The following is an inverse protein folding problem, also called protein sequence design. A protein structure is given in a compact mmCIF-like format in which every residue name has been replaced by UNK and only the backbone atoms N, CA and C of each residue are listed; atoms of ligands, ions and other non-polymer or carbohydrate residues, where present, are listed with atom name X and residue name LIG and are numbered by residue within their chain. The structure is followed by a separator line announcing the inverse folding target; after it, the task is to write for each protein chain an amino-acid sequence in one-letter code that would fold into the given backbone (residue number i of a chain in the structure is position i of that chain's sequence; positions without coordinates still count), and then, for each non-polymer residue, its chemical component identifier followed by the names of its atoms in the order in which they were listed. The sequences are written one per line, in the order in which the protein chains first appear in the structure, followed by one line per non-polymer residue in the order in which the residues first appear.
data_IF_190597425719
#
_entry.id   IF_190597425719
#
_cell.length_a   1.000
_cell.length_b   1.000
_cell.length_c   1.000
_cell.angle_alpha   90.00
_cell.angle_beta   90.00
_cell.angle_gamma   90.00
#
_symmetry.space_group_name_H-M   'P 1'
#
loop_
_entity.id
_entity.type
_entity.pdbx_description
1 polymer ?
#
# COMPACT_ATOMS: atom_id res chain seq x y z
N UNK A 1 17.19 46.08 34.97
CA UNK A 1 16.14 45.09 34.27
C UNK A 1 16.45 43.50 34.17
N UNK A 2 16.23 42.92 34.92
CA UNK A 2 16.83 41.14 34.69
C UNK A 2 16.05 40.56 33.47
N UNK A 3 16.26 40.20 32.91
CA UNK A 3 15.64 39.18 32.23
C UNK A 3 15.28 37.57 32.50
N UNK A 4 13.89 37.33 32.55
CA UNK A 4 13.49 36.25 33.17
C UNK A 4 13.75 34.75 32.75
N UNK A 5 13.75 34.15 33.72
CA UNK A 5 14.52 32.95 33.12
C UNK A 5 14.43 31.81 32.04
N UNK A 6 13.37 32.17 31.21
CA UNK A 6 12.61 31.62 30.22
C UNK A 6 13.94 31.93 28.87
N UNK A 7 14.49 32.69 28.76
CA UNK A 7 15.04 33.22 27.28
C UNK A 7 16.69 32.20 27.74
N UNK A 8 17.12 31.42 28.83
CA UNK A 8 18.72 31.32 28.35
C UNK A 8 18.80 29.89 28.02
N UNK A 9 17.30 29.62 27.78
CA UNK A 9 17.54 27.65 27.42
C UNK A 9 18.13 26.90 28.25
N UNK A 10 17.57 27.05 29.76
CA UNK A 10 17.95 26.52 30.76
C UNK A 10 16.93 25.17 30.92
N UNK A 11 17.34 24.22 31.20
CA UNK A 11 16.59 22.84 31.34
C UNK A 11 15.48 23.07 32.13
N UNK A 12 14.04 22.62 31.52
CA UNK A 12 12.94 22.61 32.88
C UNK A 12 12.68 21.59 33.52
N UNK A 13 13.25 21.67 34.75
CA UNK A 13 12.94 20.35 35.92
C UNK A 13 11.47 19.80 35.85
N UNK A 14 11.11 19.13 36.02
CA UNK A 14 9.99 18.01 35.50
C UNK A 14 9.83 17.52 34.28
N UNK A 15 10.62 17.35 33.29
CA UNK A 15 10.08 16.75 32.04
C UNK A 15 11.30 15.69 31.49
N UNK A 16 11.38 14.60 32.81
CA UNK A 16 12.08 13.53 31.96
C UNK A 16 11.46 12.52 33.23
N UNK A 17 10.28 11.95 33.27
CA UNK A 17 9.79 10.45 33.91
C UNK A 17 9.15 9.68 32.78
N UNK A 18 9.83 9.62 31.77
CA UNK A 18 9.44 8.72 30.84
C UNK A 18 10.39 7.83 31.76
N UNK A 19 9.70 6.48 32.09
CA UNK A 19 10.32 4.83 32.45
C UNK A 19 11.51 4.60 31.25
N UNK A 20 12.86 4.82 31.59
CA UNK A 20 13.06 4.13 30.26
C UNK A 20 13.42 2.63 30.40
N UNK A 21 13.12 1.73 29.52
CA UNK A 21 13.13 -0.15 29.78
C UNK A 21 14.68 -0.13 29.96
N UNK A 22 14.48 -0.85 31.30
CA UNK A 22 15.76 -1.18 31.57
C UNK A 22 16.26 -2.69 30.78
N UNK A 23 17.26 -2.19 29.89
CA UNK A 23 18.02 -3.32 28.89
C UNK A 23 18.58 -4.66 29.67
N UNK A 24 17.91 -5.61 29.44
CA UNK A 24 18.52 -6.76 29.94
C UNK A 24 19.25 -7.52 28.94
N UNK A 25 20.69 -7.71 29.18
CA UNK A 25 21.18 -7.95 28.51
C UNK A 25 21.35 -9.56 28.47
N UNK A 26 20.61 -10.55 27.33
CA UNK A 26 20.77 -12.08 27.28
C UNK A 26 20.71 -12.09 26.00
N UNK A 27 22.15 -12.49 25.37
CA UNK A 27 22.88 -12.71 24.05
C UNK A 27 22.19 -14.51 24.17
N UNK A 28 21.40 -14.30 23.39
CA UNK A 28 20.73 -15.93 22.93
C UNK A 28 20.33 -15.83 21.54
N UNK A 29 20.85 -16.23 20.02
CA UNK A 29 20.66 -16.15 19.16
C UNK A 29 19.02 -17.06 19.34
N UNK A 30 17.79 -16.43 18.15
CA UNK A 30 17.06 -16.66 17.42
C UNK A 30 16.39 -16.00 16.45
N UNK A 31 17.12 -16.03 15.25
CA UNK A 31 16.31 -15.69 13.92
C UNK A 31 14.71 -15.96 13.47
N UNK A 32 14.03 -15.08 13.33
CA UNK A 32 13.12 -14.97 13.27
C UNK A 32 12.47 -13.41 12.30
N UNK A 33 12.95 -12.79 12.08
CA UNK A 33 12.53 -11.22 11.11
C UNK A 33 12.94 -11.23 10.11
N UNK A 34 13.61 -12.68 9.26
CA UNK A 34 14.01 -12.61 7.61
C UNK A 34 12.71 -12.82 6.64
N UNK A 35 11.86 -13.68 7.07
CA UNK A 35 10.75 -14.68 6.54
C UNK A 35 9.92 -13.74 5.77
N UNK A 36 9.42 -12.80 7.05
CA UNK A 36 8.31 -11.78 6.36
C UNK A 36 8.66 -11.02 5.51
N UNK A 37 9.63 -10.23 5.84
CA UNK A 37 9.87 -9.50 4.64
C UNK A 37 10.40 -10.08 3.51
N UNK A 38 10.40 -10.96 3.45
CA UNK A 38 10.98 -11.41 2.35
C UNK A 38 10.07 -12.30 1.31
N UNK A 39 8.97 -12.76 2.50
CA UNK A 39 7.65 -12.90 1.52
C UNK A 39 6.75 -11.79 1.28
N UNK A 40 6.55 -10.74 1.57
CA UNK A 40 5.94 -9.33 1.60
C UNK A 40 6.85 -8.63 0.33
N UNK A 41 8.27 -8.74 -0.05
CA UNK A 41 8.77 -8.49 -0.96
C UNK A 41 8.29 -9.21 -2.23
N UNK A 42 8.11 -10.82 -2.20
CA UNK A 42 7.91 -11.45 -3.11
C UNK A 42 5.98 -11.30 -3.44
N UNK A 43 5.66 -11.36 -2.28
CA UNK A 43 3.97 -10.51 -3.01
C UNK A 43 4.14 -9.63 -3.76
N UNK A 44 4.50 -8.53 -2.82
CA UNK A 44 4.23 -7.41 -3.92
C UNK A 44 5.65 -7.45 -5.31
N UNK A 45 6.40 -7.80 -5.71
CA UNK A 45 6.77 -8.61 -6.64
C UNK A 45 5.89 -9.01 -8.22
N UNK A 46 5.03 -10.32 -6.81
CA UNK A 46 4.09 -10.57 -7.44
C UNK A 46 2.93 -10.14 -7.95
N UNK A 47 2.84 -9.11 -7.67
CA UNK A 47 1.10 -8.25 -8.03
C UNK A 47 1.77 -7.33 -9.11
N UNK A 48 3.15 -6.71 -8.72
CA UNK A 48 3.72 -5.94 -9.98
C UNK A 48 3.64 -6.55 -11.29
N UNK A 49 4.01 -8.18 -11.50
CA UNK A 49 4.14 -9.17 -12.36
C UNK A 49 2.58 -9.02 -13.18
N UNK A 50 1.56 -9.78 -12.10
CA UNK A 50 0.12 -9.61 -12.66
C UNK A 50 -0.69 -8.38 -13.14
N UNK A 51 -0.22 -7.26 -12.85
CA UNK A 51 -0.14 -6.03 -13.25
C UNK A 51 0.20 -5.78 -14.98
N UNK A 52 1.58 -6.12 -14.89
CA UNK A 52 1.72 -6.12 -16.52
C UNK A 52 0.90 -7.10 -17.19
N UNK A 53 0.87 -8.33 -16.83
CA UNK A 53 -0.04 -9.10 -17.56
C UNK A 53 -1.41 -8.65 -17.22
N UNK A 54 -2.34 -7.62 -16.82
CA UNK A 54 -3.32 -7.36 -17.19
C UNK A 54 -3.49 -6.29 -18.01
N UNK A 55 -2.21 -5.40 -17.69
CA UNK A 55 -1.92 -4.39 -19.35
C UNK A 55 -1.60 -5.04 -20.35
N UNK A 56 -1.04 -6.80 -20.46
CA UNK A 56 -0.97 -6.74 -22.23
C UNK A 56 -2.10 -7.02 -22.16
N UNK A 57 -3.22 -7.43 -22.24
CA UNK A 57 -4.62 -7.82 -22.54
C UNK A 57 -5.05 -6.88 -23.41
N UNK A 58 -5.70 -7.15 -24.33
CA UNK A 58 -6.66 -6.39 -25.48
C UNK A 58 -7.57 -5.10 -24.46
N UNK A 59 -7.39 -4.14 -24.20
CA UNK A 59 -8.03 -2.82 -23.71
C UNK A 59 -8.63 -1.60 -24.63
N UNK A 60 -9.83 -1.23 -24.41
CA UNK A 60 -10.78 -0.51 -24.94
C UNK A 60 -10.30 0.89 -24.51
N UNK A 61 -8.92 1.46 -24.11
CA UNK A 61 -8.68 2.70 -23.93
C UNK A 61 -7.46 2.94 -24.57
N UNK A 62 -7.06 4.15 -24.56
CA UNK A 62 -5.89 5.27 -25.26
C UNK A 62 -4.82 4.40 -24.70
N UNK A 63 -3.39 4.22 -25.31
CA UNK A 63 -2.36 3.75 -25.10
C UNK A 63 -1.75 5.09 -23.76
N UNK A 64 -1.92 6.21 -23.85
CA UNK A 64 -1.80 7.19 -22.92
C UNK A 64 -2.06 6.98 -21.43
N UNK A 65 -3.56 6.59 -21.71
CA UNK A 65 -4.23 6.54 -20.30
C UNK A 65 -3.62 5.54 -19.70
N UNK A 66 -3.24 3.98 -20.66
CA UNK A 66 -3.22 3.06 -19.79
C UNK A 66 -1.49 3.26 -19.43
N UNK A 67 -0.36 3.90 -19.98
CA UNK A 67 0.59 4.51 -19.23
C UNK A 67 0.60 4.87 -17.98
N UNK A 68 -0.44 6.10 -17.60
CA UNK A 68 -0.43 6.65 -16.74
C UNK A 68 -0.93 6.44 -15.48
N UNK A 69 -2.11 5.12 -15.97
CA UNK A 69 -3.14 4.46 -14.91
C UNK A 69 -1.97 3.59 -14.16
N UNK A 70 -1.39 2.70 -15.39
CA UNK A 70 0.32 1.58 -15.13
C UNK A 70 1.27 2.52 -14.14
N UNK A 71 1.63 3.34 -14.26
CA UNK A 71 2.53 4.17 -13.27
C UNK A 71 1.89 4.81 -12.25
N UNK A 72 0.90 4.79 -11.79
CA UNK A 72 0.28 5.21 -10.82
C UNK A 72 -0.07 3.98 -10.08
N UNK A 73 -0.99 3.10 -10.61
CA UNK A 73 -0.55 1.75 -9.95
C UNK A 73 0.78 1.20 -9.47
N UNK A 74 1.16 1.05 -10.38
CA UNK A 74 2.85 0.34 -9.59
C UNK A 74 3.31 1.22 -8.48
N UNK A 75 3.08 2.30 -8.57
CA UNK A 75 3.65 3.79 -7.57
C UNK A 75 2.50 3.24 -6.20
N UNK A 76 1.72 3.07 -6.04
CA UNK A 76 0.56 2.92 -5.03
C UNK A 76 1.05 1.43 -4.26
N UNK A 77 0.92 0.33 -5.36
CA UNK A 77 1.61 -0.33 -4.93
C UNK A 77 2.57 -0.33 -4.26
N UNK A 78 3.57 -0.06 -4.24
CA UNK A 78 4.86 0.36 -3.33
C UNK A 78 4.48 0.67 -1.98
N UNK A 79 4.03 1.68 -1.93
CA UNK A 79 3.69 2.41 -0.93
C UNK A 79 2.10 1.85 -0.38
N UNK A 80 1.45 0.98 0.21
CA UNK A 80 0.53 0.59 0.69
C UNK A 80 0.36 -0.40 1.72
N UNK A 81 -0.54 -0.46 2.78
CA UNK A 81 -0.97 -1.91 3.58
C UNK A 81 -1.36 -2.93 2.55
N UNK A 82 -0.66 -4.17 3.60
CA UNK A 82 -0.82 -5.39 3.17
C UNK A 82 -2.81 -5.62 2.57
N UNK A 83 -3.73 -5.52 3.00
CA UNK A 83 -5.09 -5.47 3.24
C UNK A 83 -5.52 -4.69 1.36
N UNK A 84 -4.79 -3.45 1.40
CA UNK A 84 -4.80 -3.21 -0.06
C UNK A 84 -4.05 -3.90 -1.28
N UNK A 85 -3.56 -4.76 -0.79
CA UNK A 85 -2.56 -5.32 -2.09
C UNK A 85 -3.18 -6.73 -2.18
N UNK A 86 -4.23 -7.22 -0.73
CA UNK A 86 -4.60 -8.55 -1.14
C UNK A 86 -5.90 -8.20 -2.58
N UNK A 87 -6.45 -7.21 -2.14
CA UNK A 87 -7.47 -6.62 -3.02
C UNK A 87 -7.49 -6.39 -4.18
N UNK A 88 -6.01 -5.73 -4.04
CA UNK A 88 -5.48 -5.88 -5.76
C UNK A 88 -5.51 -7.20 -6.47
N UNK A 89 -4.14 -7.58 -6.06
CA UNK A 89 -4.08 -9.08 -6.51
C UNK A 89 -5.42 -9.74 -6.86
N UNK A 90 -6.68 -9.85 -5.78
CA UNK A 90 -7.66 -10.80 -6.21
C UNK A 90 -8.85 -9.98 -7.20
N UNK A 91 -8.22 -9.08 -7.56
CA UNK A 91 -8.91 -8.28 -8.40
C UNK A 91 -8.27 -8.32 -10.10
N UNK A 92 -7.00 -8.47 -9.92
CA UNK A 92 -6.23 -8.65 -11.02
C UNK A 92 -6.15 -10.19 -11.34
N UNK A 93 -6.31 -11.01 -10.59
CA UNK A 93 -6.72 -12.33 -10.81
C UNK A 93 -8.21 -12.22 -11.41
N UNK A 94 -9.10 -12.09 -11.11
CA UNK A 94 -10.54 -12.10 -11.85
C UNK A 94 -10.35 -11.32 -13.16
N UNK A 95 -9.20 -10.35 -13.23
CA UNK A 95 -9.35 -9.62 -14.74
C UNK A 95 -8.90 -10.52 -15.70
N UNK A 96 -7.64 -11.90 -15.14
CA UNK A 96 -7.18 -12.56 -15.55
C UNK A 96 -8.18 -13.70 -16.36
N UNK A 97 -9.13 -13.83 -15.55
CA UNK A 97 -9.66 -15.06 -15.73
C UNK A 97 -10.50 -15.24 -17.07
N UNK A 98 -10.96 -16.02 -17.88
CA UNK A 98 -11.75 -15.73 -19.25
C UNK A 98 -13.43 -15.14 -19.49
N UNK A 99 -13.28 -15.75 -18.13
CA UNK A 99 -15.00 -15.12 -17.84
C UNK A 99 -15.67 -14.35 -16.48
N UNK A 100 -14.54 -13.13 -16.87
CA UNK A 100 -15.29 -11.85 -16.29
C UNK A 100 -16.10 -11.03 -16.16
N UNK A 101 -16.90 -11.19 -15.00
CA UNK A 101 -18.16 -10.32 -15.22
C UNK A 101 -17.90 -8.65 -14.88
N UNK A 102 -17.61 -8.03 -15.82
CA UNK A 102 -17.11 -6.65 -15.38
C UNK A 102 -18.29 -5.97 -14.39
N UNK A 103 -19.09 -5.80 -14.53
CA UNK A 103 -20.41 -5.34 -13.27
C UNK A 103 -20.13 -5.91 -12.41
N UNK A 104 -19.57 -7.10 -11.70
CA UNK A 104 -19.64 -7.25 -10.80
C UNK A 104 -17.78 -6.75 -10.03
N UNK A 105 -16.90 -7.34 -11.02
CA UNK A 105 -15.94 -6.83 -10.44
C UNK A 105 -15.69 -4.93 -10.12
N UNK A 106 -16.24 -4.45 -10.83
CA UNK A 106 -16.95 -2.97 -10.65
C UNK A 106 -17.32 -2.77 -9.31
N UNK A 107 -18.95 -3.07 -8.84
CA UNK A 107 -19.38 -3.10 -7.98
C UNK A 107 -18.28 -3.30 -7.07
N UNK A 108 -17.31 -4.78 -6.67
CA UNK A 108 -16.56 -5.25 -5.22
C UNK A 108 -15.55 -3.91 -5.26
N UNK A 109 -15.33 -3.20 -6.29
CA UNK A 109 -14.24 -1.99 -6.22
C UNK A 109 -14.67 -1.01 -5.71
N UNK A 110 -16.19 -0.63 -5.73
CA UNK A 110 -16.95 0.20 -5.32
C UNK A 110 -17.22 0.25 -3.82
N UNK A 111 -17.95 -0.98 -3.58
CA UNK A 111 -17.62 -1.09 -2.52
C UNK A 111 -16.06 -1.68 -1.56
N UNK A 112 -15.61 -1.76 -2.05
CA UNK A 112 -14.04 -1.32 -1.35
C UNK A 112 -13.77 0.74 -0.91
N UNK A 113 -14.17 1.25 -2.04
CA UNK A 113 -14.15 2.50 -1.98
C UNK A 113 -14.68 3.02 -0.69
N UNK A 114 -15.95 2.71 -0.49
CA UNK A 114 -17.04 2.72 0.71
C UNK A 114 -16.39 2.26 1.56
N UNK A 115 -15.74 1.30 2.13
CA UNK A 115 -15.57 1.26 3.22
C UNK A 115 -14.07 1.75 3.67
N UNK A 116 -12.93 2.00 3.05
CA UNK A 116 -11.56 2.06 2.99
C UNK A 116 -11.38 4.11 2.30
N UNK A 117 -11.28 4.75 3.25
CA UNK A 117 -10.37 6.40 3.00
C UNK A 117 -8.96 6.24 1.92
N UNK A 118 -9.57 7.54 1.55
CA UNK A 118 -7.98 7.69 0.67
C UNK A 118 -7.57 6.27 -0.63
N UNK A 119 -8.29 5.44 -0.56
CA UNK A 119 -8.30 4.77 -1.72
C UNK A 119 -8.89 5.10 -3.23
N UNK A 120 -9.94 6.14 -3.56
CA UNK A 120 -10.40 6.32 -4.20
C UNK A 120 -9.11 7.04 -5.63
N UNK A 121 -7.87 7.34 -4.89
CA UNK A 121 -6.75 7.85 -5.92
C UNK A 121 -6.37 6.77 -7.25
N UNK A 122 -6.55 5.31 -6.25
CA UNK A 122 -5.91 4.50 -7.36
C UNK A 122 -7.01 3.20 -7.24
N UNK A 123 -8.30 3.14 -6.86
CA UNK A 123 -9.66 2.34 -6.42
C UNK A 123 -10.35 3.13 -8.22
N UNK A 124 -10.09 4.21 -8.59
CA UNK A 124 -10.74 4.91 -9.65
C UNK A 124 -10.36 4.40 -10.92
N UNK A 125 -8.73 4.71 -11.19
CA UNK A 125 -8.21 4.08 -12.54
C UNK A 125 -8.37 2.81 -12.70
N UNK A 126 -8.27 1.95 -11.40
CA UNK A 126 -8.45 0.93 -11.58
C UNK A 126 -10.19 -0.06 -12.21
N UNK A 127 -10.87 0.17 -11.85
CA UNK A 127 -12.22 0.28 -12.03
C UNK A 127 -12.44 0.54 -13.77
N UNK A 128 -11.96 1.62 -13.69
CA UNK A 128 -11.66 1.93 -15.10
C UNK A 128 -10.84 1.00 -16.41
N UNK A 129 -9.91 0.52 -15.74
CA UNK A 129 -9.38 -0.88 -16.21
C UNK A 129 -9.94 -1.76 -16.32
N UNK A 130 -10.71 -2.39 -15.46
CA UNK A 130 -12.08 -3.73 -15.64
C UNK A 130 -13.17 -3.00 -15.88
N UNK A 131 -13.75 -2.16 -16.35
CA UNK A 131 -14.32 -1.75 -17.43
C UNK A 131 -14.25 -2.02 -19.02
N UNK A 132 -12.65 -1.57 -18.84
CA UNK A 132 -12.18 -1.62 -20.24
C UNK A 132 -11.30 -2.45 -20.76
N UNK A 133 -11.12 -3.43 -19.68
CA UNK A 133 -11.05 -5.16 -20.63
C UNK A 133 -12.36 -5.92 -20.84
#
# INVERSE_FOLDING_TARGET
MTLTKYQRGDAIDGWNDCPTPVMSSQNSSQQSLGKESIRHNQDREGILNLCELVFKKPMDLPERELTCYKSKLQTQIQTMNEEHLDFIESIFNEILEANINKNKVSHRVLEYMMVYEGVTKWCAPLKKIVNSV
#
